data_IF_656113120821
#
_entry.id   IF_656113120821
#
_cell.length_a   1.000
_cell.length_b   1.000
_cell.length_c   1.000
_cell.angle_alpha   90.00
_cell.angle_beta   90.00
_cell.angle_gamma   90.00
#
_symmetry.space_group_name_H-M   'P 1'
#
loop_
_entity.id
_entity.type
_entity.pdbx_description
1 polymer ?
#
# COMPACT_ATOMS: atom_id res chain seq x y z
N UNK A 1 7.01 1.74 -32.03
CA UNK A 1 8.11 1.50 -30.90
C UNK A 1 7.29 1.16 -29.62
N UNK A 2 7.32 0.06 -29.15
CA UNK A 2 6.50 -0.36 -27.54
C UNK A 2 7.43 0.04 -26.83
N UNK A 3 7.29 0.79 -25.81
CA UNK A 3 8.34 1.42 -24.73
C UNK A 3 7.42 0.66 -23.40
N UNK A 4 8.34 -0.65 -23.08
CA UNK A 4 8.34 -1.04 -21.78
C UNK A 4 8.85 -0.20 -20.58
N UNK A 5 8.22 0.01 -19.55
CA UNK A 5 8.61 0.36 -18.05
C UNK A 5 9.14 -0.48 -17.04
N UNK A 6 10.04 -0.79 -16.22
CA UNK A 6 9.96 -1.22 -15.21
C UNK A 6 9.42 -0.51 -13.76
N UNK A 7 8.91 -1.05 -12.78
CA UNK A 7 8.58 -0.32 -11.60
C UNK A 7 8.91 -1.31 -10.72
N UNK A 8 9.63 -0.32 -9.43
CA UNK A 8 9.74 -1.23 -8.19
C UNK A 8 9.26 -0.30 -6.80
N UNK A 9 8.71 -1.27 -6.00
CA UNK A 9 8.31 -0.69 -4.99
C UNK A 9 8.84 -0.99 -3.50
N UNK A 10 8.75 -0.25 -2.84
CA UNK A 10 9.28 -0.46 -1.33
C UNK A 10 8.51 0.41 -0.43
N UNK A 11 8.08 0.19 0.88
CA UNK A 11 8.26 0.78 1.93
C UNK A 11 8.88 0.72 3.47
N UNK A 12 9.47 1.55 3.36
CA UNK A 12 10.34 1.68 4.59
C UNK A 12 10.80 3.05 5.18
N UNK A 13 11.43 3.56 6.38
CA UNK A 13 11.89 4.34 6.82
C UNK A 13 13.10 5.13 6.11
N UNK A 14 12.96 6.38 5.88
CA UNK A 14 13.91 7.27 5.11
C UNK A 14 13.91 8.79 5.87
N UNK A 15 15.13 9.12 6.02
CA UNK A 15 16.04 10.51 6.19
C UNK A 15 16.11 11.07 4.89
N UNK A 16 15.32 12.17 5.78
CA UNK A 16 14.93 13.42 4.25
C UNK A 16 15.04 14.55 5.06
N UNK A 17 16.99 15.28 3.96
CA UNK A 17 17.45 16.28 4.22
C UNK A 17 18.42 17.07 3.15
N UNK A 18 18.32 18.66 3.42
CA UNK A 18 18.92 19.61 2.07
C UNK A 18 20.34 18.77 2.32
N UNK A 19 20.71 18.70 1.38
CA UNK A 19 22.05 18.43 0.57
C UNK A 19 22.37 18.95 -0.29
N UNK A 20 23.84 20.24 0.29
CA UNK A 20 24.38 21.25 -0.96
C UNK A 20 24.33 22.44 0.06
N UNK A 21 25.24 23.11 -0.48
CA UNK A 21 25.68 24.61 -0.40
C UNK A 21 24.63 26.06 -1.30
N UNK A 22 23.90 26.21 -0.92
CA UNK A 22 23.43 27.25 -0.86
C UNK A 22 22.66 27.61 -2.36
N UNK A 23 22.80 27.38 -3.57
CA UNK A 23 22.43 27.28 -4.74
C UNK A 23 21.27 25.91 -5.37
N UNK A 24 21.68 24.60 -5.10
CA UNK A 24 21.05 23.41 -5.39
C UNK A 24 20.86 22.74 -3.91
N UNK A 25 19.59 23.01 -3.40
CA UNK A 25 18.91 22.30 -2.55
C UNK A 25 17.86 21.32 -3.10
N UNK A 26 18.93 20.05 -3.66
CA UNK A 26 18.62 18.60 -3.29
C UNK A 26 17.98 18.28 -2.45
N UNK A 27 16.68 18.05 -2.71
CA UNK A 27 16.44 16.92 -1.14
C UNK A 27 16.20 15.58 -1.57
N UNK A 28 17.58 15.02 -0.94
CA UNK A 28 18.05 13.59 -1.18
C UNK A 28 17.66 12.62 0.38
N UNK A 29 16.61 11.84 -0.02
CA UNK A 29 16.00 10.56 0.52
C UNK A 29 17.12 9.81 1.00
N UNK A 30 17.68 9.60 1.92
CA UNK A 30 18.56 8.27 2.49
C UNK A 30 17.90 7.22 3.37
N UNK A 31 18.13 6.03 2.95
CA UNK A 31 17.88 4.92 3.54
C UNK A 31 17.85 3.67 2.25
N UNK A 32 17.69 2.36 3.43
CA UNK A 32 18.09 1.07 2.71
C UNK A 32 16.57 1.22 2.17
N UNK A 33 15.49 1.71 2.60
CA UNK A 33 14.15 1.62 1.52
C UNK A 33 14.55 2.03 0.24
N UNK A 34 14.88 2.62 0.04
CA UNK A 34 15.63 3.15 -1.01
C UNK A 34 16.37 2.38 -1.99
N UNK A 35 17.23 1.82 -1.49
CA UNK A 35 18.19 0.57 -2.34
C UNK A 35 17.34 -0.89 -2.65
N UNK A 36 15.92 -1.36 -1.45
CA UNK A 36 15.17 -1.74 -2.37
C UNK A 36 14.35 -1.83 -3.05
N UNK A 37 13.57 -0.23 -2.85
CA UNK A 37 13.10 -0.09 -4.37
C UNK A 37 13.23 -0.27 -5.78
N UNK A 38 15.22 0.62 -5.63
CA UNK A 38 15.74 0.50 -6.53
C UNK A 38 15.84 -1.09 -7.36
N UNK A 39 16.00 -2.19 -5.84
CA UNK A 39 16.31 -3.45 -6.24
C UNK A 39 15.10 -4.15 -6.90
N UNK A 40 13.97 -3.77 -6.40
CA UNK A 40 12.25 -4.46 -7.02
C UNK A 40 12.32 -3.93 -8.61
N UNK A 41 12.62 -2.49 -8.71
CA UNK A 41 12.63 -1.63 -10.18
C UNK A 41 14.05 -2.73 -11.26
N UNK A 42 15.01 -3.06 -10.85
CA UNK A 42 15.88 -4.18 -11.52
C UNK A 42 15.83 -4.77 -11.84
N UNK A 43 14.93 -5.68 -11.05
CA UNK A 43 14.75 -6.97 -10.69
C UNK A 43 13.29 -7.62 -11.52
N UNK A 44 12.52 -6.55 -11.42
CA UNK A 44 10.77 -6.44 -12.43
C UNK A 44 11.31 -7.13 -14.12
N UNK A 45 9.79 -7.69 -14.16
CA UNK A 45 10.32 -8.06 -15.86
C UNK A 45 9.75 -6.80 -16.54
N UNK A 46 10.50 -6.33 -17.69
CA UNK A 46 9.95 -5.05 -18.37
C UNK A 46 8.13 -5.31 -18.36
N UNK A 47 7.52 -3.79 -18.23
CA UNK A 47 6.31 -3.73 -18.17
C UNK A 47 5.34 -4.49 -17.43
N UNK A 48 6.29 -4.66 -15.95
CA UNK A 48 5.38 -5.34 -15.22
C UNK A 48 5.98 -4.26 -13.33
N UNK A 49 5.44 -4.64 -12.42
CA UNK A 49 5.71 -4.05 -11.25
C UNK A 49 6.31 -5.27 -10.26
N UNK A 50 7.32 -4.70 -9.75
CA UNK A 50 7.56 -5.42 -8.53
C UNK A 50 7.39 -4.48 -6.95
N UNK A 51 6.79 -5.23 -6.11
CA UNK A 51 6.95 -4.92 -4.87
C UNK A 51 7.29 -5.68 -3.50
N UNK A 52 8.30 -5.07 -2.52
CA UNK A 52 8.75 -5.74 -1.64
C UNK A 52 7.44 -6.60 -0.33
N UNK A 53 7.99 -7.35 0.05
CA UNK A 53 6.96 -7.79 1.27
C UNK A 53 6.48 -6.80 1.94
N UNK A 54 7.24 -6.05 2.55
CA UNK A 54 6.52 -4.29 3.10
C UNK A 54 5.49 -3.91 2.39
N UNK A 55 5.85 -3.44 1.45
CA UNK A 55 4.62 -3.60 0.66
C UNK A 55 3.60 -4.11 0.48
N UNK A 56 3.95 -5.26 0.18
CA UNK A 56 2.64 -5.93 -0.07
C UNK A 56 1.42 -6.38 1.17
N UNK A 57 2.53 -6.51 2.28
CA UNK A 57 1.50 -6.75 3.53
C UNK A 57 0.06 -5.69 3.75
N UNK A 58 0.54 -4.29 3.18
CA UNK A 58 -0.13 -2.94 3.34
C UNK A 58 -0.87 -3.06 2.00
N UNK A 59 -1.33 -3.78 1.04
CA UNK A 59 -2.28 -3.45 0.04
C UNK A 59 -2.42 -4.66 -0.87
N UNK A 60 -2.66 -6.04 0.30
CA UNK A 60 -2.55 -7.83 0.13
C UNK A 60 -3.90 -7.46 -0.05
N UNK A 61 -4.61 -7.00 0.51
CA UNK A 61 -6.46 -6.67 0.42
C UNK A 61 -6.84 -6.32 -0.71
N UNK A 62 -6.30 -5.23 -1.28
CA UNK A 62 -6.75 -4.68 -2.50
C UNK A 62 -6.18 -5.10 -4.00
N UNK A 63 -5.66 -6.24 -4.02
CA UNK A 63 -4.75 -6.78 -5.39
C UNK A 63 -5.10 -8.08 -5.07
N UNK A 64 -4.60 -8.79 -6.49
CA UNK A 64 -4.27 -10.26 -6.27
C UNK A 64 -2.43 -10.61 -6.90
N UNK A 65 -1.97 -11.21 -6.22
CA UNK A 65 -0.62 -11.34 -6.31
C UNK A 65 -0.13 -12.56 -6.43
N UNK A 66 1.15 -12.29 -7.84
CA UNK A 66 2.41 -13.30 -7.41
C UNK A 66 3.48 -13.47 -7.19
N UNK A 67 3.79 -14.53 -6.19
CA UNK A 67 4.35 -14.85 -5.55
C UNK A 67 5.96 -14.77 -6.24
N UNK A 68 6.87 -14.00 -6.07
CA UNK A 68 8.15 -14.28 -7.06
C UNK A 68 9.15 -14.65 -6.04
N UNK A 69 9.10 -14.76 -5.04
CA UNK A 69 10.16 -15.71 -4.49
C UNK A 69 11.15 -14.72 -3.51
N UNK A 70 12.46 -14.85 -2.95
CA UNK A 70 12.91 -13.89 -2.49
C UNK A 70 14.35 -13.51 -3.57
N UNK A 71 14.52 -12.33 -3.48
CA UNK A 71 15.63 -11.35 -3.67
C UNK A 71 16.58 -10.85 -2.90
N UNK A 72 17.92 -11.01 -3.56
CA UNK A 72 19.07 -10.60 -2.48
C UNK A 72 19.32 -8.99 -2.65
N UNK A 73 19.48 -8.49 -1.49
CA UNK A 73 19.76 -6.57 -2.05
C UNK A 73 21.33 -7.00 -1.36
N UNK A 74 21.74 -5.83 -2.29
CA UNK A 74 23.08 -5.79 -2.26
C UNK A 74 23.24 -4.68 -0.60
N UNK A 75 24.12 -5.07 0.57
CA UNK A 75 24.17 -4.91 1.65
C UNK A 75 23.26 -5.23 2.68
N UNK A 76 22.17 -5.77 2.66
CA UNK A 76 21.47 -6.81 3.61
C UNK A 76 21.80 -8.22 3.77
N UNK A 77 22.09 -8.62 4.85
CA UNK A 77 22.04 -10.15 5.18
C UNK A 77 20.95 -11.09 4.88
N UNK A 78 19.55 -11.14 4.89
CA UNK A 78 18.40 -11.71 4.74
C UNK A 78 17.77 -10.88 3.50
N UNK A 79 17.53 -12.19 2.26
CA UNK A 79 16.84 -11.76 0.92
C UNK A 79 15.80 -11.08 1.43
N UNK A 80 14.96 -10.22 0.45
CA UNK A 80 13.85 -9.54 0.76
C UNK A 80 12.86 -10.67 -0.43
N UNK A 81 11.80 -10.63 0.50
CA UNK A 81 10.61 -11.15 -0.41
C UNK A 81 9.89 -10.63 -1.09
N UNK A 82 9.80 -10.87 -2.15
CA UNK A 82 8.90 -10.20 -2.92
C UNK A 82 7.66 -10.75 -4.01
N UNK A 83 6.55 -9.83 -4.62
CA UNK A 83 5.53 -10.10 -5.37
C UNK A 83 5.05 -8.82 -6.59
N UNK A 84 4.58 -9.63 -7.65
CA UNK A 84 4.21 -8.91 -8.25
C UNK A 84 2.88 -8.79 -8.53
N UNK A 85 2.03 -7.31 -8.08
CA UNK A 85 0.37 -7.16 -8.20
C UNK A 85 -0.03 -7.66 -9.84
N UNK A 86 -0.93 -8.31 -9.86
CA UNK A 86 -1.74 -9.04 -10.78
C UNK A 86 -3.01 -7.61 -11.54
N UNK A 87 -3.73 -7.35 -10.57
CA UNK A 87 -4.97 -6.84 -10.87
C UNK A 87 -5.38 -6.20 -9.43
N UNK A 88 -6.20 -5.43 -9.70
CA UNK A 88 -7.28 -5.39 -7.97
C UNK A 88 -8.03 -6.32 -8.40
N UNK A 89 -8.67 -6.51 -6.65
CA UNK A 89 -9.49 -7.24 -6.43
C UNK A 89 -10.63 -6.95 -6.79
N UNK A 90 -12.04 -7.31 -7.39
CA UNK A 90 -13.67 -6.68 -7.34
C UNK A 90 -14.27 -6.44 -6.21
N UNK A 91 -13.64 -7.32 -4.95
CA UNK A 91 -14.43 -5.99 -3.65
C UNK A 91 -12.81 -6.44 -2.84
N UNK A 92 -12.74 -5.16 -2.45
CA UNK A 92 -11.09 -4.75 -1.54
C UNK A 92 -11.45 -5.58 -0.34
N UNK A 93 -10.54 -6.13 0.32
CA UNK A 93 -10.71 -6.66 1.75
C UNK A 93 -10.28 -5.14 2.59
N UNK A 94 -10.97 -4.92 3.88
CA UNK A 94 -10.76 -4.35 4.64
C UNK A 94 -9.47 -3.64 5.03
N UNK A 95 -8.77 -2.48 4.45
CA UNK A 95 -7.84 -2.19 4.86
C UNK A 95 -7.14 -1.63 6.63
N UNK A 96 -7.76 -1.74 7.26
CA UNK A 96 -7.98 -1.94 8.88
C UNK A 96 -8.96 -3.36 9.74
N UNK A 97 -8.59 -4.14 10.72
CA UNK A 97 -9.24 -4.91 10.99
C UNK A 97 -8.19 -6.22 10.61
N UNK A 98 -8.98 -7.22 11.36
CA UNK A 98 -8.27 -8.44 10.73
C UNK A 98 -8.96 -8.84 10.36
N UNK A 99 -8.89 -10.00 8.99
CA UNK A 99 -9.59 -10.27 7.65
C UNK A 99 -10.73 -11.56 8.34
N UNK A 100 -11.59 -11.62 8.19
CA UNK A 100 -12.15 -12.48 8.87
C UNK A 100 -12.69 -12.72 10.82
N UNK A 101 -12.75 -11.52 11.05
CA UNK A 101 -12.91 -11.03 12.38
C UNK A 101 -14.20 -9.87 12.22
N UNK A 102 -15.35 -10.30 12.35
CA UNK A 102 -16.57 -9.22 13.01
C UNK A 102 -16.14 -9.22 14.00
N UNK A 103 -15.89 -8.20 14.69
CA UNK A 103 -16.09 -7.61 16.31
C UNK A 103 -17.53 -7.14 16.32
N UNK A 104 -18.64 -8.10 16.82
CA UNK A 104 -19.96 -7.57 16.68
C UNK A 104 -20.33 -6.58 18.08
N UNK A 105 -20.84 -5.80 17.31
CA UNK A 105 -21.15 -4.34 18.64
C UNK A 105 -22.12 -4.92 19.41
N UNK A 106 -22.10 -5.36 20.51
CA UNK A 106 -23.17 -6.14 21.66
C UNK A 106 -23.64 -4.54 22.31
N UNK A 107 -25.14 -4.29 22.48
CA UNK A 107 -25.03 -3.36 23.02
C UNK A 107 -25.59 -1.79 22.53
N UNK A 108 -25.03 -1.62 21.70
CA UNK A 108 -25.06 -0.45 20.86
C UNK A 108 -25.42 -0.27 19.64
N UNK A 109 -26.40 -0.89 19.59
CA UNK A 109 -27.87 -0.92 18.64
C UNK A 109 -28.44 0.35 18.64
N UNK A 110 -28.27 1.01 19.56
CA UNK A 110 -29.00 2.50 19.57
C UNK A 110 -28.37 3.77 19.02
N UNK A 111 -27.06 3.41 19.27
CA UNK A 111 -26.03 4.35 19.27
C UNK A 111 -25.49 4.44 17.59
N UNK A 112 -25.38 3.21 16.96
CA UNK A 112 -25.27 2.77 15.46
C UNK A 112 -26.40 3.16 15.00
N UNK A 113 -27.83 2.88 15.03
CA UNK A 113 -28.80 3.77 14.76
C UNK A 113 -28.85 5.69 14.84
N UNK A 114 -28.82 6.10 15.54
CA UNK A 114 -28.38 7.17 15.73
C UNK A 114 -27.44 7.60 14.65
N UNK A 115 -26.04 7.15 14.73
CA UNK A 115 -24.65 7.48 13.70
C UNK A 115 -25.10 7.22 12.56
N UNK A 116 -26.12 6.09 12.04
CA UNK A 116 -26.48 5.67 10.59
C UNK A 116 -27.56 6.80 10.13
N UNK A 117 -28.66 7.26 11.30
CA UNK A 117 -29.23 8.16 11.36
C UNK A 117 -28.71 9.78 10.84
N UNK A 118 -28.04 10.01 11.38
CA UNK A 118 -26.75 11.26 11.29
C UNK A 118 -25.98 11.80 9.89
N UNK A 119 -25.38 10.01 9.86
CA UNK A 119 -24.96 9.97 8.11
C UNK A 119 -25.72 10.21 6.94
N UNK A 120 -26.93 9.50 7.13
CA UNK A 120 -27.99 9.64 5.96
C UNK A 120 -28.12 10.78 5.76
N UNK A 121 -28.84 11.67 6.81
CA UNK A 121 -28.54 13.05 6.76
C UNK A 121 -27.66 14.04 6.36
N UNK A 122 -26.47 13.29 6.48
CA UNK A 122 -25.39 14.21 5.87
C UNK A 122 -25.16 14.02 4.48
N UNK A 123 -25.25 12.98 4.10
CA UNK A 123 -25.07 12.18 2.89
C UNK A 123 -25.94 12.73 1.68
N UNK A 124 -27.30 13.23 2.22
CA UNK A 124 -28.53 13.95 1.70
C UNK A 124 -28.08 15.12 1.77
N UNK A 125 -27.40 16.02 2.31
CA UNK A 125 -27.07 17.34 2.60
C UNK A 125 -25.93 18.00 1.62
N UNK A 126 -24.79 17.27 1.69
CA UNK A 126 -23.87 17.26 1.27
C UNK A 126 -22.90 16.21 0.04
N UNK A 127 -24.12 15.42 -0.62
CA UNK A 127 -23.53 14.75 -1.64
C UNK A 127 -22.15 13.88 -1.26
N UNK A 128 -21.63 13.85 -0.13
CA UNK A 128 -20.54 12.76 -0.29
C UNK A 128 -21.02 11.40 -0.06
N UNK A 129 -20.58 10.35 -1.03
CA UNK A 129 -20.54 9.26 -0.98
C UNK A 129 -19.36 8.56 0.21
N UNK A 130 -19.73 7.79 1.41
CA UNK A 130 -19.38 7.35 2.41
C UNK A 130 -20.04 5.45 2.10
N UNK A 131 -18.90 4.54 1.35
CA UNK A 131 -19.20 3.72 1.31
C UNK A 131 -18.65 2.66 2.70
N UNK A 132 -20.32 2.83 3.75
CA UNK A 132 -20.37 1.75 4.93
C UNK A 132 -20.75 0.28 4.28
N UNK A 133 -19.69 -0.50 4.24
CA UNK A 133 -19.54 -1.82 4.17
C UNK A 133 -19.96 -2.98 5.57
N UNK A 134 -21.50 -2.82 5.36
CA UNK A 134 -22.38 -3.59 5.93
C UNK A 134 -22.19 -5.53 5.19
N UNK A 135 -21.87 -6.54 6.77
CA UNK A 135 -21.34 -7.69 5.89
C UNK A 135 -20.07 -7.62 6.60
#
# INVERSE_FOLDING_TARGET
MEIDARVGINTGLVVVGAVGSNLQMEYSALGDAINIAARMEQTAIPGTIQISEVTHKLVAPLFEFEDLGFVQVKGKIEPVHTYRPLRTKAIPGRLRGIEGLESPTIGREKEIETLQKNLKKFERTFGGRTNFLDG
#
